data_IF_952754762207
#
_entry.id   IF_952754762207
#
_cell.length_a   1.000
_cell.length_b   1.000
_cell.length_c   1.000
_cell.angle_alpha   90.00
_cell.angle_beta   90.00
_cell.angle_gamma   90.00
#
_symmetry.space_group_name_H-M   'P 1'
#
loop_
_entity.id
_entity.type
_entity.pdbx_description
1 polymer ?
#
# COMPACT_ATOMS: atom_id res chain seq x y z
N UNK A 1 2.79 -0.04 14.98
CA UNK A 1 2.57 1.42 14.68
C UNK A 1 2.81 2.07 13.41
N UNK A 2 2.06 2.81 12.82
CA UNK A 2 2.25 3.54 11.58
C UNK A 2 2.75 4.80 12.25
N UNK A 3 4.08 5.44 11.30
CA UNK A 3 4.22 6.59 11.71
C UNK A 3 4.11 7.43 9.86
N UNK A 4 3.12 7.99 9.48
CA UNK A 4 3.59 8.94 8.68
C UNK A 4 4.30 9.95 8.85
N UNK A 5 4.70 10.58 8.41
CA UNK A 5 6.00 11.35 8.38
C UNK A 5 5.00 12.60 8.69
N UNK A 6 5.36 13.65 9.38
CA UNK A 6 4.57 14.58 9.57
C UNK A 6 4.04 15.40 8.62
N UNK A 7 2.85 15.90 8.46
CA UNK A 7 2.70 16.96 7.11
C UNK A 7 3.92 17.90 6.38
N UNK A 8 4.49 18.07 7.02
CA UNK A 8 5.76 18.90 7.29
C UNK A 8 7.52 18.13 6.45
N UNK A 9 6.77 17.16 5.95
CA UNK A 9 8.28 16.38 5.20
C UNK A 9 7.94 16.87 3.88
N UNK A 10 6.64 17.24 3.08
CA UNK A 10 6.38 17.44 1.54
C UNK A 10 6.73 18.57 1.67
N UNK A 11 6.85 19.65 3.12
CA UNK A 11 6.77 21.10 3.12
C UNK A 11 8.65 21.60 3.09
N UNK A 12 9.05 20.53 4.37
CA UNK A 12 10.66 21.09 4.11
C UNK A 12 11.55 20.24 3.11
N UNK A 13 11.25 19.74 2.48
CA UNK A 13 11.93 18.75 1.55
C UNK A 13 10.86 18.46 0.19
N UNK A 14 11.22 19.94 -0.58
CA UNK A 14 10.72 19.79 -1.81
C UNK A 14 11.48 18.81 -2.93
N UNK A 15 10.72 17.17 -2.90
CA UNK A 15 11.25 16.35 -3.57
C UNK A 15 10.16 15.91 -4.72
N UNK A 16 10.70 16.10 -5.59
CA UNK A 16 12.16 16.22 -6.46
C UNK A 16 13.03 17.25 -6.17
N UNK A 17 13.75 17.70 -6.63
CA UNK A 17 14.66 19.07 -6.67
C UNK A 17 13.68 20.10 -6.94
N UNK A 18 12.95 21.09 -6.74
CA UNK A 18 11.93 22.15 -7.26
C UNK A 18 12.80 23.29 -7.96
N UNK A 19 14.74 22.89 -8.03
CA UNK A 19 15.29 24.05 -9.05
C UNK A 19 15.08 23.93 -10.91
N UNK A 20 14.02 23.09 -10.53
CA UNK A 20 13.63 22.26 -12.24
C UNK A 20 12.54 23.93 -12.32
N UNK A 21 11.56 24.07 -11.43
CA UNK A 21 10.68 25.20 -11.46
C UNK A 21 11.54 26.63 -12.18
N UNK A 22 12.39 26.57 -11.82
CA UNK A 22 13.10 27.77 -12.42
C UNK A 22 13.75 27.82 -13.53
N UNK A 23 13.36 26.31 -14.00
CA UNK A 23 14.29 26.50 -15.73
C UNK A 23 15.88 25.24 -15.53
N UNK A 24 16.22 25.01 -14.26
CA UNK A 24 17.16 24.46 -14.29
C UNK A 24 16.76 22.80 -14.10
N UNK A 25 17.83 21.96 -14.55
CA UNK A 25 17.82 20.57 -14.71
C UNK A 25 18.32 20.03 -13.10
N UNK A 26 16.87 19.63 -12.46
CA UNK A 26 17.05 18.96 -11.53
C UNK A 26 18.30 17.38 -11.10
N UNK A 27 18.87 17.98 -10.08
CA UNK A 27 20.01 16.51 -9.92
C UNK A 27 19.32 15.05 -9.41
N UNK A 28 19.27 14.09 -10.71
CA UNK A 28 18.95 13.07 -10.99
C UNK A 28 20.25 12.44 -10.90
N UNK A 29 20.69 12.20 -9.96
CA UNK A 29 22.16 11.13 -9.48
C UNK A 29 21.86 10.40 -8.25
N UNK A 30 22.85 9.39 -8.66
CA UNK A 30 22.40 7.97 -7.18
C UNK A 30 22.75 8.56 -5.57
N UNK A 31 23.73 9.79 -5.63
CA UNK A 31 23.88 10.18 -4.40
C UNK A 31 22.25 11.49 -4.05
N UNK A 32 21.92 12.01 -5.02
CA UNK A 32 20.91 13.12 -4.62
C UNK A 32 19.76 11.64 -3.90
N UNK A 33 19.28 10.78 -5.12
CA UNK A 33 18.74 9.38 -4.74
C UNK A 33 18.60 9.08 -3.35
N UNK A 34 20.05 8.67 -2.84
CA UNK A 34 20.39 7.75 -1.68
C UNK A 34 19.77 8.90 -0.40
N UNK A 35 20.02 10.34 -1.02
CA UNK A 35 19.93 11.46 0.49
C UNK A 35 18.58 11.28 0.91
N UNK A 36 17.87 11.08 -0.51
CA UNK A 36 16.04 11.24 -0.86
C UNK A 36 15.81 9.88 0.41
N UNK A 37 16.17 9.21 0.11
CA UNK A 37 16.20 7.33 0.80
C UNK A 37 16.00 7.77 2.39
N UNK A 38 17.76 8.11 2.43
CA UNK A 38 17.97 8.40 3.97
C UNK A 38 17.01 9.10 4.68
N UNK A 39 17.08 10.74 4.56
CA UNK A 39 15.90 11.38 4.99
C UNK A 39 14.69 10.70 5.20
N UNK A 40 14.01 9.75 4.02
CA UNK A 40 12.56 8.84 4.33
C UNK A 40 12.58 7.96 5.04
N UNK A 41 13.42 6.79 5.11
CA UNK A 41 13.68 5.67 5.59
C UNK A 41 14.32 5.75 7.02
N UNK A 42 15.27 7.00 7.63
CA UNK A 42 15.39 7.48 8.72
C UNK A 42 14.54 7.60 9.69
N UNK A 43 13.81 9.06 9.03
CA UNK A 43 12.88 9.35 9.88
C UNK A 43 11.76 8.51 10.12
N UNK A 44 11.14 7.55 9.45
CA UNK A 44 10.20 6.65 9.76
C UNK A 44 10.59 5.70 10.66
N UNK A 45 11.73 5.09 10.57
CA UNK A 45 12.29 3.82 11.60
C UNK A 45 12.51 5.07 12.72
N UNK A 46 13.59 6.16 12.68
CA UNK A 46 13.03 6.71 14.31
C UNK A 46 12.27 6.87 14.62
N UNK A 47 11.37 7.12 14.32
CA UNK A 47 9.69 7.43 14.46
C UNK A 47 8.85 6.01 15.26
N UNK A 48 9.47 5.53 14.66
CA UNK A 48 8.43 4.00 14.86
C UNK A 48 9.42 3.30 16.50
N UNK A 49 10.42 3.67 16.43
CA UNK A 49 11.58 3.20 17.69
C UNK A 49 11.16 4.03 19.03
N UNK A 50 11.11 4.95 18.47
CA UNK A 50 10.46 6.58 19.73
C UNK A 50 9.12 5.80 20.16
N UNK A 51 8.52 5.47 19.39
CA UNK A 51 7.07 5.04 19.54
C UNK A 51 6.25 4.03 19.96
N UNK A 52 7.82 2.97 19.67
CA UNK A 52 7.52 1.52 19.85
C UNK A 52 8.32 1.59 21.21
N UNK A 53 9.39 1.81 21.74
CA UNK A 53 10.27 1.84 22.57
C UNK A 53 11.39 0.27 22.26
N UNK A 54 10.85 -0.06 20.52
CA UNK A 54 11.74 -1.48 20.42
C UNK A 54 13.17 -1.44 20.21
N UNK A 55 13.78 -2.20 20.60
CA UNK A 55 15.14 -2.27 20.30
C UNK A 55 15.61 -2.79 19.27
N UNK A 56 16.36 -2.07 18.61
CA UNK A 56 16.60 -1.79 16.81
C UNK A 56 17.32 -3.59 17.07
N UNK A 57 18.22 -4.66 17.98
CA UNK A 57 18.92 -5.02 18.30
C UNK A 57 17.85 -7.05 18.47
N UNK A 58 16.41 -6.51 18.83
CA UNK A 58 15.40 -7.27 18.74
C UNK A 58 14.77 -7.63 17.39
N UNK A 59 15.15 -7.32 16.17
CA UNK A 59 14.70 -7.35 15.28
C UNK A 59 15.33 -8.69 14.07
N UNK A 60 14.42 -9.64 13.84
CA UNK A 60 15.05 -10.44 13.51
C UNK A 60 15.39 -10.65 11.79
N UNK A 61 13.99 -9.70 11.44
CA UNK A 61 13.58 -9.83 9.68
C UNK A 61 13.51 -7.98 9.46
N UNK A 62 14.16 -7.47 7.97
CA UNK A 62 13.87 -6.22 7.50
C UNK A 62 13.57 -6.53 6.06
N UNK A 63 12.79 -5.92 5.97
CA UNK A 63 11.99 -5.90 4.77
C UNK A 63 12.16 -4.30 4.37
N UNK A 64 13.02 -4.19 3.14
CA UNK A 64 12.64 -2.78 2.73
C UNK A 64 12.37 -2.68 1.38
N UNK A 65 11.37 -2.14 1.16
CA UNK A 65 10.59 -2.15 -0.53
C UNK A 65 10.92 -0.72 -0.84
N UNK A 66 11.28 -0.21 -2.46
CA UNK A 66 11.20 0.62 -2.54
C UNK A 66 11.51 0.23 -4.36
N UNK A 67 10.57 0.45 -4.86
CA UNK A 67 10.67 -0.34 -6.96
C UNK A 67 10.94 0.89 -7.82
N UNK A 68 11.56 2.15 -7.45
CA UNK A 68 12.03 2.56 -8.63
C UNK A 68 13.88 2.91 -7.84
N UNK A 69 13.92 2.60 -7.20
CA UNK A 69 15.76 2.53 -6.59
C UNK A 69 16.13 1.77 -5.71
N UNK A 70 16.74 0.96 -6.37
CA UNK A 70 18.00 -0.36 -5.97
C UNK A 70 19.37 -0.42 -5.75
N UNK A 71 19.51 0.57 -4.87
CA UNK A 71 21.12 0.87 -4.96
C UNK A 71 22.13 -0.18 -4.15
N UNK A 72 23.42 -0.11 -4.82
CA UNK A 72 24.29 -1.10 -4.30
C UNK A 72 25.47 -0.41 -3.13
N UNK A 73 25.48 -0.48 -1.99
CA UNK A 73 25.27 -0.81 -1.14
C UNK A 73 23.82 -0.49 -0.74
N UNK A 74 22.52 -2.28 -0.79
CA UNK A 74 21.56 -1.77 -0.46
C UNK A 74 20.89 -1.02 0.36
N UNK A 75 19.66 -0.32 0.41
CA UNK A 75 18.87 0.22 1.22
C UNK A 75 18.79 -0.67 3.19
N UNK A 76 18.61 -1.95 3.08
CA UNK A 76 18.58 -2.65 4.08
C UNK A 76 20.23 -2.31 4.75
N UNK A 77 21.22 -2.08 3.93
CA UNK A 77 22.56 -1.66 4.57
C UNK A 77 22.72 -0.78 5.20
N UNK A 78 22.04 0.29 4.52
CA UNK A 78 21.89 1.63 5.14
C UNK A 78 20.97 1.50 6.57
N UNK A 79 20.17 0.96 6.62
CA UNK A 79 19.45 0.76 8.06
C UNK A 79 19.75 -0.26 8.90
N UNK A 80 20.78 -1.11 8.78
CA UNK A 80 21.65 -2.54 9.59
C UNK A 80 22.64 -1.62 10.38
N UNK A 81 23.17 -0.59 9.05
CA UNK A 81 24.31 0.39 9.75
C UNK A 81 24.14 1.66 10.90
N UNK A 82 23.19 2.30 10.00
CA UNK A 82 22.47 3.36 10.99
C UNK A 82 22.14 3.03 12.20
N UNK A 83 21.34 1.90 12.57
CA UNK A 83 20.20 1.92 13.58
C UNK A 83 21.12 0.74 14.24
N UNK A 84 21.95 -0.17 14.26
CA UNK A 84 22.81 -0.74 14.96
C UNK A 84 22.06 -2.03 14.87
N UNK A 85 21.22 -2.94 13.67
CA UNK A 85 20.91 -4.05 13.84
C UNK A 85 21.95 -5.14 14.14
N UNK A 86 21.35 -5.95 14.65
CA UNK A 86 22.78 -7.82 14.79
C UNK A 86 23.01 -7.88 13.21
N UNK A 87 24.40 -8.40 13.02
CA UNK A 87 24.78 -8.93 12.28
C UNK A 87 24.08 -9.94 11.22
N UNK A 88 23.54 -10.86 12.23
CA UNK A 88 22.49 -11.70 11.88
C UNK A 88 21.00 -11.82 11.12
N UNK A 89 20.78 -10.30 11.03
CA UNK A 89 19.63 -9.85 10.65
C UNK A 89 19.48 -10.50 9.28
N UNK A 90 18.12 -10.81 9.21
CA UNK A 90 17.85 -11.52 7.41
C UNK A 90 17.23 -9.94 6.87
N UNK A 91 17.97 -9.82 6.18
CA UNK A 91 17.43 -8.28 5.19
C UNK A 91 17.08 -8.76 3.56
N UNK A 92 15.97 -8.20 3.51
CA UNK A 92 15.62 -8.18 1.73
C UNK A 92 15.32 -6.87 1.51
N UNK A 93 15.79 -6.68 0.65
CA UNK A 93 15.46 -4.96 -0.63
C UNK A 93 14.41 -5.72 -1.35
N UNK A 94 13.62 -5.15 -1.58
CA UNK A 94 12.04 -5.38 -2.64
C UNK A 94 11.82 -4.29 -3.87
N UNK A 95 12.67 -4.71 -4.99
CA UNK A 95 12.37 -3.79 -6.28
C UNK A 95 11.30 -4.45 -7.12
N UNK A 96 11.10 -3.20 -7.74
CA UNK A 96 10.44 -3.76 -9.05
C UNK A 96 8.95 -4.30 -8.52
N UNK A 97 8.82 -4.14 -7.27
CA UNK A 97 6.85 -4.81 -7.27
C UNK A 97 5.76 -3.39 -7.14
N UNK A 98 6.11 -2.57 -7.50
CA UNK A 98 5.12 -1.51 -7.98
C UNK A 98 4.66 -1.11 -6.51
N UNK A 99 3.93 -0.10 -6.64
CA UNK A 99 3.10 0.49 -5.52
C UNK A 99 1.89 -0.93 -4.44
N UNK A 100 2.29 -2.14 -4.43
CA UNK A 100 1.69 -2.85 -3.61
C UNK A 100 2.91 -3.98 -2.82
N UNK A 101 3.83 -3.43 -3.35
CA UNK A 101 5.26 -3.41 -2.44
C UNK A 101 5.12 -4.05 -1.02
N UNK A 102 3.96 -2.79 -0.39
CA UNK A 102 3.86 -2.64 0.99
C UNK A 102 2.92 -4.13 1.62
N UNK A 103 2.01 -4.34 1.08
CA UNK A 103 1.32 -5.73 1.28
C UNK A 103 2.15 -7.14 0.87
N UNK A 104 3.33 -7.05 0.02
CA UNK A 104 3.84 -7.92 -0.63
C UNK A 104 5.36 -8.15 0.17
N UNK A 105 5.35 -6.90 1.29
CA UNK A 105 6.10 -7.33 1.89
C UNK A 105 5.78 -8.15 3.38
N UNK A 106 4.62 -7.16 3.61
CA UNK A 106 3.28 -8.20 4.56
C UNK A 106 3.81 -9.67 4.22
N UNK A 107 3.31 -10.06 3.57
CA UNK A 107 3.31 -11.48 2.99
C UNK A 107 4.45 -12.37 3.33
N UNK A 108 5.56 -11.88 2.96
CA UNK A 108 6.77 -11.99 2.86
C UNK A 108 7.10 -12.29 4.52
N UNK A 109 7.11 -10.95 5.18
CA UNK A 109 7.06 -11.19 6.74
C UNK A 109 6.36 -12.48 7.18
N UNK A 110 5.04 -12.67 7.08
CA UNK A 110 4.52 -13.54 7.46
C UNK A 110 5.20 -14.98 7.70
N UNK A 111 5.25 -15.12 6.08
CA UNK A 111 6.36 -16.64 6.01
C UNK A 111 7.16 -16.70 6.32
N UNK A 112 8.48 -15.47 6.21
CA UNK A 112 9.31 -15.69 7.38
C UNK A 112 9.30 -16.15 9.02
N UNK A 113 8.01 -15.46 9.15
CA UNK A 113 8.32 -15.31 10.98
C UNK A 113 7.14 -16.65 10.94
N UNK A 114 6.34 -17.09 10.26
CA UNK A 114 5.58 -18.58 10.04
C UNK A 114 7.00 -19.69 10.44
N UNK A 115 8.35 -19.50 9.47
CA UNK A 115 8.97 -20.15 10.13
C UNK A 115 10.52 -20.04 11.01
N UNK A 116 10.05 -18.52 11.59
CA UNK A 116 10.68 -18.45 13.16
C UNK A 116 9.99 -18.10 14.40
N UNK A 117 9.19 -18.82 14.87
CA UNK A 117 9.18 -18.77 15.96
C UNK A 117 9.85 -17.67 16.98
N UNK A 118 9.03 -16.67 17.57
CA UNK A 118 9.54 -16.08 18.77
C UNK A 118 10.21 -14.86 18.28
N UNK A 119 9.65 -14.26 16.75
CA UNK A 119 10.76 -13.43 15.82
C UNK A 119 9.84 -11.91 15.51
N UNK A 120 10.58 -10.71 15.48
CA UNK A 120 10.04 -9.51 15.09
C UNK A 120 10.38 -9.00 13.74
N UNK A 121 9.97 -8.77 13.24
CA UNK A 121 10.34 -8.03 11.92
C UNK A 121 9.81 -6.86 11.47
N UNK A 122 10.97 -5.88 10.94
CA UNK A 122 10.56 -4.39 10.12
C UNK A 122 10.34 -4.52 9.40
N UNK A 123 9.51 -3.78 8.78
CA UNK A 123 8.80 -3.44 7.17
C UNK A 123 9.36 -1.95 6.83
N UNK A 124 10.08 -1.34 6.07
CA UNK A 124 9.92 0.03 5.54
C UNK A 124 9.54 -0.37 3.90
N UNK A 125 8.21 1.16 3.87
CA UNK A 125 8.01 1.11 3.15
C UNK A 125 8.17 2.20 2.38
N UNK A 126 8.58 2.71 1.47
CA UNK A 126 9.36 3.82 0.39
C UNK A 126 8.90 3.87 -0.65
N UNK A 127 8.86 5.19 -1.48
CA UNK A 127 9.55 5.40 -3.25
C UNK A 127 10.03 6.36 -3.55
N UNK A 128 11.19 6.02 -4.18
CA UNK A 128 11.89 7.30 -4.51
C UNK A 128 12.14 7.74 -6.01
N UNK A 129 11.69 9.26 -5.53
CA UNK A 129 11.46 9.83 -7.10
C UNK A 129 12.45 10.55 -7.41
N UNK A 130 13.56 10.95 -6.78
CA UNK A 130 14.58 12.19 -7.51
C UNK A 130 15.16 11.00 -9.00
N UNK A 131 15.37 9.85 -9.18
CA UNK A 131 15.70 9.66 -10.25
C UNK A 131 14.33 9.41 -11.55
N UNK A 132 12.90 9.56 -11.36
CA UNK A 132 12.37 9.13 -12.05
C UNK A 132 11.69 10.31 -12.31
N UNK A 133 12.08 11.61 -11.97
CA UNK A 133 11.47 12.76 -12.28
C UNK A 133 11.32 13.40 -13.62
N UNK A 134 10.23 13.19 -13.97
CA UNK A 134 10.38 13.37 -15.59
C UNK A 134 10.31 15.18 -16.24
N UNK A 135 11.56 15.53 -17.29
CA UNK A 135 11.63 16.17 -17.65
C UNK A 135 10.92 16.88 -19.34
N UNK A 136 10.83 15.54 -19.98
CA UNK A 136 9.99 15.86 -21.33
C UNK A 136 8.64 16.47 -20.87
N UNK A 137 8.01 16.33 -22.48
CA UNK A 137 6.22 16.70 -22.89
C UNK A 137 5.09 15.75 -22.84
N UNK A 138 6.05 14.34 -22.66
CA UNK A 138 4.85 13.23 -22.70
C UNK A 138 4.06 12.99 -21.71
N UNK A 139 2.45 12.77 -22.00
CA UNK A 139 1.62 12.83 -21.15
C UNK A 139 1.69 11.57 -20.46
N UNK A 140 1.91 11.20 -20.80
CA UNK A 140 1.50 9.37 -20.44
C UNK A 140 2.88 9.47 -19.17
N UNK A 141 3.89 10.18 -19.13
CA UNK A 141 5.11 10.15 -18.10
C UNK A 141 4.89 11.40 -17.20
N UNK A 142 4.20 12.63 -17.59
CA UNK A 142 3.56 13.98 -16.99
C UNK A 142 2.82 13.69 -16.00
N UNK A 143 1.95 12.49 -16.02
CA UNK A 143 0.96 11.99 -14.97
C UNK A 143 1.30 11.45 -13.62
N UNK A 144 2.92 10.87 -14.07
CA UNK A 144 3.30 10.52 -12.81
C UNK A 144 4.03 11.94 -12.01
N UNK A 145 4.14 12.77 -12.65
CA UNK A 145 4.87 13.93 -11.82
C UNK A 145 3.85 15.06 -11.02
N UNK A 146 2.70 14.79 -11.68
CA UNK A 146 1.54 15.36 -10.82
C UNK A 146 0.74 14.38 -9.87
N UNK A 147 0.80 12.83 -10.14
CA UNK A 147 0.63 12.34 -9.13
C UNK A 147 1.61 11.98 -7.88
N UNK A 148 2.64 10.99 -7.88
CA UNK A 148 2.99 10.43 -7.03
C UNK A 148 4.21 11.49 -6.16
N UNK A 149 4.26 11.32 -4.89
CA UNK A 149 4.81 12.10 -4.18
C UNK A 149 5.84 11.38 -3.19
N UNK A 150 6.99 12.27 -2.37
CA UNK A 150 7.99 10.88 -1.72
C UNK A 150 6.91 10.77 -0.07
N UNK A 151 7.65 9.85 0.06
CA UNK A 151 6.75 9.01 1.83
C UNK A 151 6.99 7.88 1.94
N UNK A 152 7.06 7.89 3.59
CA UNK A 152 7.59 6.34 3.83
C UNK A 152 6.53 5.77 4.91
N UNK A 153 6.44 4.62 5.26
CA UNK A 153 6.16 4.29 6.46
C UNK A 153 6.94 2.82 6.97
N UNK A 154 7.18 3.06 8.81
CA UNK A 154 7.16 2.08 8.84
C UNK A 154 6.69 1.06 9.94
N UNK A 155 6.74 0.18 9.88
CA UNK A 155 5.70 -1.01 10.49
C UNK A 155 6.53 -2.71 11.11
N UNK A 156 6.03 -2.76 12.25
CA UNK A 156 6.65 -3.90 13.47
C UNK A 156 5.28 -4.87 13.43
N UNK A 157 6.02 -6.18 12.54
CA UNK A 157 4.87 -7.73 12.59
C UNK A 157 6.01 -8.41 14.01
N UNK A 158 5.40 -8.98 14.33
CA UNK A 158 5.59 -10.03 15.53
C UNK A 158 4.79 -10.77 15.64
N UNK A 159 5.59 -12.16 16.05
CA UNK A 159 4.97 -13.82 16.20
C UNK A 159 4.95 -14.05 17.52
N UNK A 160 5.59 -13.29 18.23
CA UNK A 160 5.80 -13.18 20.03
C UNK A 160 4.57 -13.64 20.66
N UNK A 161 4.43 -14.46 21.31
CA UNK A 161 3.24 -14.64 21.75
C UNK A 161 2.79 -12.96 23.18
N UNK A 162 3.97 -12.93 23.40
CA UNK A 162 4.06 -11.70 24.29
C UNK A 162 3.37 -10.00 24.05
N UNK A 163 3.71 -9.98 23.12
CA UNK A 163 3.42 -8.91 21.77
C UNK A 163 1.86 -9.03 21.81
N UNK A 164 1.20 -9.78 22.01
CA UNK A 164 -0.23 -9.68 21.44
C UNK A 164 -1.22 -8.83 22.44
N UNK A 165 -0.86 -8.57 23.58
CA UNK A 165 -1.75 -7.42 24.49
C UNK A 165 -1.13 -5.82 23.77
N UNK A 166 -0.13 -5.60 22.97
CA UNK A 166 0.17 -4.45 22.66
C UNK A 166 -0.30 -4.09 20.94
N UNK A 167 -0.82 -5.15 20.52
CA UNK A 167 -0.05 -5.43 19.39
C UNK A 167 -2.13 -4.40 18.71
N UNK A 168 -1.85 -3.69 17.93
CA UNK A 168 -3.35 -2.94 17.49
C UNK A 168 -3.76 -3.75 16.45
N UNK A 169 -3.21 -4.68 15.90
CA UNK A 169 -3.63 -5.44 14.42
C UNK A 169 -3.58 -6.89 14.50
N UNK A 170 -4.32 -7.64 14.09
CA UNK A 170 -3.52 -8.88 14.06
C UNK A 170 -4.14 -9.55 12.48
N UNK A 171 -3.00 -9.69 11.76
CA UNK A 171 -3.18 -10.04 10.56
C UNK A 171 -4.07 -11.73 10.30
N UNK A 172 -5.03 -11.49 9.61
CA UNK A 172 -5.93 -12.51 9.16
C UNK A 172 -5.65 -13.55 8.10
N UNK A 173 -5.76 -12.76 6.70
CA UNK A 173 -5.39 -13.24 5.63
C UNK A 173 -4.46 -12.48 4.45
N UNK A 174 -3.62 -12.81 3.83
CA UNK A 174 -3.22 -12.05 3.07
C UNK A 174 -3.60 -13.19 1.08
N UNK A 175 -3.16 -12.32 0.42
CA UNK A 175 -4.34 -12.86 -0.86
C UNK A 175 -2.90 -11.94 -2.10
N UNK A 176 -2.09 -12.57 -2.71
CA UNK A 176 -1.49 -12.53 -3.83
C UNK A 176 -1.86 -12.73 -5.12
N UNK A 177 -1.78 -11.88 -5.82
CA UNK A 177 -2.75 -11.89 -7.54
C UNK A 177 -1.94 -11.28 -8.37
N UNK A 178 -1.08 -11.89 -9.47
CA UNK A 178 -0.32 -10.94 -10.54
C UNK A 178 -1.74 -11.51 -11.72
N UNK A 179 -2.49 -10.22 -12.18
CA UNK A 179 -3.15 -10.53 -13.32
C UNK A 179 -2.13 -10.34 -14.90
N UNK A 180 -2.04 -11.28 -15.56
CA UNK A 180 -1.08 -11.41 -16.59
C UNK A 180 -1.73 -11.46 -18.18
N UNK A 181 -1.21 -10.42 -18.73
CA UNK A 181 -2.21 -10.34 -20.26
C UNK A 181 -0.84 -9.27 -20.81
N UNK A 182 -0.56 -9.07 -21.99
CA UNK A 182 0.34 -7.92 -22.79
C UNK A 182 -0.46 -6.50 -22.05
N UNK A 183 -1.69 -6.24 -22.28
CA UNK A 183 -1.98 -5.08 -21.90
C UNK A 183 -1.62 -4.75 -20.25
N UNK A 184 -1.89 -5.40 -19.41
CA UNK A 184 -1.48 -5.35 -18.26
C UNK A 184 0.07 -4.97 -17.96
N UNK A 185 0.83 -5.88 -18.62
CA UNK A 185 2.32 -5.60 -18.33
C UNK A 185 2.93 -4.36 -18.95
N UNK A 186 2.49 -3.47 -19.68
CA UNK A 186 2.65 -1.76 -19.61
C UNK A 186 1.63 -1.09 -19.35
N UNK A 187 0.79 -1.43 -18.22
CA UNK A 187 0.05 -0.31 -17.71
C UNK A 187 1.25 0.74 -17.20
N UNK A 188 1.83 0.29 -16.57
CA UNK A 188 2.94 0.60 -15.23
C UNK A 188 4.38 0.94 -15.77
N UNK A 189 4.85 1.47 -16.43
CA UNK A 189 5.95 1.03 -17.42
C UNK A 189 7.08 2.11 -17.13
N UNK A 190 8.45 1.52 -16.15
CA UNK A 190 9.34 2.30 -16.23
C UNK A 190 9.82 2.71 -17.73
N UNK A 191 10.60 3.31 -18.18
CA UNK A 191 11.20 3.82 -19.61
C UNK A 191 11.40 4.70 -20.05
N UNK A 192 11.89 5.04 -21.32
CA UNK A 192 12.36 6.43 -22.22
C UNK A 192 11.39 6.64 -22.78
N UNK A 193 11.35 7.88 -23.11
CA UNK A 193 10.59 8.64 -24.25
C UNK A 193 11.28 8.55 -25.47
N UNK A 194 10.90 8.97 -26.45
CA UNK A 194 11.71 9.03 -27.99
C UNK A 194 12.49 10.03 -28.16
N UNK A 195 12.71 10.88 -26.80
CA UNK A 195 14.05 11.34 -27.00
C UNK A 195 14.92 11.03 -26.07
N UNK A 196 14.88 9.84 -24.83
CA UNK A 196 15.53 9.55 -23.94
C UNK A 196 15.83 9.98 -22.92
N UNK A 197 14.22 10.96 -22.24
CA UNK A 197 14.15 11.18 -21.04
C UNK A 197 13.46 9.86 -20.28
N UNK A 198 13.66 9.71 -18.86
CA UNK A 198 13.40 8.40 -18.46
C UNK A 198 12.38 8.79 -17.06
N UNK A 199 11.79 8.34 -17.37
CA UNK A 199 10.40 7.98 -16.32
C UNK A 199 9.54 6.97 -16.49
N UNK A 200 8.02 7.30 -15.50
CA UNK A 200 7.53 5.99 -15.57
C UNK A 200 6.76 5.90 -16.45
N UNK A 201 5.72 5.46 -17.10
CA UNK A 201 4.71 6.05 -18.15
C UNK A 201 3.82 5.25 -17.63
N UNK A 202 2.10 6.25 -17.37
CA UNK A 202 1.23 5.44 -16.97
C UNK A 202 0.32 5.70 -18.27
N UNK A 203 -0.31 4.17 -18.21
CA UNK A 203 -1.43 3.94 -19.49
C UNK A 203 -2.81 4.25 -18.89
N UNK A 204 -3.63 4.60 -19.81
CA UNK A 204 -4.94 4.85 -19.45
C UNK A 204 -5.63 3.84 -19.27
N UNK A 205 -5.15 2.82 -19.73
CA UNK A 205 -5.58 1.49 -19.61
C UNK A 205 -5.69 1.05 -18.24
N UNK A 206 -5.43 1.54 -17.06
CA UNK A 206 -4.71 1.24 -15.72
C UNK A 206 -6.05 0.96 -15.10
N UNK A 207 -7.20 1.43 -14.90
CA UNK A 207 -7.96 1.54 -14.21
C UNK A 207 -9.17 -0.09 -14.81
N UNK A 208 -9.28 -0.31 -16.02
CA UNK A 208 -9.68 -1.62 -16.49
C UNK A 208 -8.95 -2.92 -16.47
N UNK A 209 -7.41 -2.50 -16.31
CA UNK A 209 -6.30 -3.45 -15.84
C UNK A 209 -6.86 -3.92 -14.29
N UNK A 210 -6.81 -2.90 -13.69
CA UNK A 210 -6.81 -2.73 -11.82
C UNK A 210 -8.55 -3.89 -11.65
N UNK A 211 -8.98 -3.06 -12.25
CA UNK A 211 -10.68 -3.83 -11.89
C UNK A 211 -10.45 -5.74 -12.25
N UNK A 212 -10.02 -5.53 -13.45
CA UNK A 212 -9.55 -7.34 -13.52
C UNK A 212 -9.01 -7.98 -12.55
N UNK A 213 -7.70 -7.22 -12.14
CA UNK A 213 -6.66 -7.88 -11.48
C UNK A 213 -7.55 -7.75 -10.32
N UNK A 214 -8.28 -7.15 -9.46
CA UNK A 214 -8.84 -7.14 -8.47
C UNK A 214 -10.34 -8.31 -8.40
N UNK A 215 -10.72 -8.30 -9.79
CA UNK A 215 -11.80 -9.51 -9.95
C UNK A 215 -10.97 -10.97 -9.36
N UNK A 216 -9.67 -11.24 -9.82
CA UNK A 216 -9.10 -12.13 -9.44
C UNK A 216 -9.02 -12.23 -8.42
N UNK A 217 -8.23 -11.28 -7.89
CA UNK A 217 -7.77 -11.12 -5.85
C UNK A 217 -8.91 -11.40 -5.26
N UNK A 218 -9.91 -11.17 -5.36
CA UNK A 218 -11.49 -10.85 -4.43
C UNK A 218 -12.29 -12.34 -4.89
N UNK A 219 -12.29 -12.83 -6.02
CA UNK A 219 -12.71 -14.15 -5.80
C UNK A 219 -12.07 -15.31 -5.12
N UNK A 220 -10.41 -15.04 -5.02
CA UNK A 220 -9.66 -15.66 -3.98
C UNK A 220 -9.99 -15.44 -2.35
N UNK A 221 -10.07 -14.23 -2.37
CA UNK A 221 -10.10 -13.49 -1.21
C UNK A 221 -11.39 -13.94 0.03
N UNK A 222 -12.51 -14.01 -1.10
CA UNK A 222 -13.96 -14.26 -0.92
C UNK A 222 -14.13 -14.93 0.02
N UNK A 223 -14.23 -16.42 0.03
CA UNK A 223 -14.04 -17.55 0.72
C UNK A 223 -13.56 -17.27 2.01
N UNK A 224 -12.57 -16.26 2.53
CA UNK A 224 -11.82 -16.47 3.74
C UNK A 224 -12.59 -14.94 4.72
N UNK A 225 -13.09 -14.00 3.94
CA UNK A 225 -14.00 -12.81 4.85
C UNK A 225 -15.48 -13.11 4.47
N UNK A 226 -15.67 -13.46 3.57
CA UNK A 226 -17.27 -13.38 3.18
C UNK A 226 -17.77 -14.03 4.18
N UNK A 227 -19.03 -13.96 4.68
CA UNK A 227 -19.98 -14.62 5.80
C UNK A 227 -20.56 -15.86 5.18
N UNK A 228 -20.74 -17.10 5.49
CA UNK A 228 -21.59 -18.57 4.77
C UNK A 228 -22.64 -17.96 4.08
N UNK A 229 -23.47 -16.75 4.57
CA UNK A 229 -24.35 -16.30 3.53
C UNK A 229 -24.46 -15.84 2.32
N UNK A 230 -23.27 -15.05 2.12
CA UNK A 230 -23.14 -14.49 0.83
C UNK A 230 -21.70 -15.43 -0.44
N UNK A 231 -21.20 -16.79 0.47
CA UNK A 231 -20.92 -17.29 -0.46
C UNK A 231 -21.26 -18.47 -0.61
N UNK A 232 -22.53 -18.69 -0.08
CA UNK A 232 -23.78 -19.87 -0.30
C UNK A 232 -24.59 -19.00 -1.87
N UNK A 233 -24.94 -17.45 -1.80
CA UNK A 233 -25.22 -17.07 -2.25
C UNK A 233 -24.37 -16.98 -4.31
N UNK A 234 -23.17 -16.88 -3.77
CA UNK A 234 -22.18 -16.43 -4.73
C UNK A 234 -22.12 -17.48 -5.37
N UNK A 235 -22.04 -19.06 -5.09
CA UNK A 235 -22.15 -20.22 -5.72
C UNK A 235 -23.46 -21.10 -5.89
N UNK A 236 -24.34 -20.39 -5.45
CA UNK A 236 -25.82 -20.32 -6.28
C UNK A 236 -25.69 -19.69 -7.63
N UNK A 237 -25.34 -18.50 -7.79
CA UNK A 237 -25.35 -17.78 -8.69
C UNK A 237 -24.29 -18.45 -10.19
N UNK A 238 -23.04 -18.62 -9.56
CA UNK A 238 -21.88 -19.07 -10.44
C UNK A 238 -22.72 -20.78 -10.49
N UNK A 239 -23.02 -21.44 -10.06
CA UNK A 239 -24.04 -22.70 -10.81
C UNK A 239 -25.22 -22.08 -11.71
N UNK A 240 -25.97 -20.67 -11.54
CA UNK A 240 -26.54 -20.62 -12.78
C UNK A 240 -26.47 -20.32 -13.78
N UNK A 241 -25.16 -19.64 -13.90
CA UNK A 241 -24.22 -18.87 -14.99
C UNK A 241 -24.00 -20.32 -15.25
N UNK A 242 -23.09 -21.19 -15.00
CA UNK A 242 -22.85 -22.49 -15.73
C UNK A 242 -23.80 -23.14 -16.47
N UNK A 243 -25.13 -23.08 -16.00
CA UNK A 243 -26.40 -24.17 -16.33
C UNK A 243 -26.62 -23.13 -17.64
N UNK A 244 -27.02 -22.04 -17.32
CA UNK A 244 -27.48 -20.91 -18.58
C UNK A 244 -26.27 -21.20 -20.08
N UNK A 245 -24.90 -21.03 -19.48
CA UNK A 245 -23.77 -21.51 -20.33
C UNK A 245 -24.17 -22.11 -21.21
N UNK A 246 -24.45 -24.12 -20.30
CA UNK A 246 -24.14 -25.48 -21.14
C UNK A 246 -25.93 -25.28 -21.97
N UNK A 247 -26.73 -24.37 -21.28
CA UNK A 247 -28.25 -24.51 -22.26
C UNK A 247 -28.32 -23.86 -23.45
N UNK A 248 -27.29 -22.34 -23.43
CA UNK A 248 -26.59 -21.90 -24.86
C UNK A 248 -25.83 -22.60 -25.50
N UNK A 249 -25.15 -23.57 -25.67
CA UNK A 249 -24.39 -24.58 -26.23
C UNK A 249 -25.44 -25.74 -26.80
N UNK A 250 -26.37 -25.52 -26.20
CA UNK A 250 -27.21 -26.26 -27.07
C UNK A 250 -28.80 -25.67 -27.89
N UNK A 251 -28.10 -24.64 -27.54
CA UNK A 251 -29.16 -23.86 -28.99
C UNK A 251 -30.23 -23.03 -28.27
N UNK A 252 -30.55 -23.21 -27.15
CA UNK A 252 -31.25 -23.00 -26.18
C UNK A 252 -31.55 -21.13 -25.99
N UNK A 253 -31.89 -20.57 -26.04
CA UNK A 253 -32.33 -18.90 -26.04
C UNK A 253 -31.59 -18.55 -24.46
N UNK A 254 -30.93 -18.00 -23.86
CA UNK A 254 -30.51 -17.45 -22.89
C UNK A 254 -30.31 -16.33 -22.91
N UNK A 255 -30.88 -15.22 -21.47
CA UNK A 255 -30.59 -14.43 -21.50
C UNK A 255 -28.76 -14.17 -20.61
N UNK A 256 -28.25 -12.84 -21.10
CA UNK A 256 -26.80 -12.77 -20.26
C UNK A 256 -26.93 -12.81 -18.89
N UNK A 257 -27.02 -13.76 -18.33
CA UNK A 257 -26.70 -13.55 -16.97
C UNK A 257 -25.28 -13.02 -16.38
N UNK A 258 -25.59 -11.17 -15.50
CA UNK A 258 -24.12 -10.78 -15.05
C UNK A 258 -24.00 -11.24 -13.90
N UNK A 259 -22.53 -11.34 -13.61
CA UNK A 259 -22.08 -12.17 -12.61
C UNK A 259 -22.62 -11.16 -11.24
N UNK A 260 -22.90 -12.36 -10.24
CA UNK A 260 -23.29 -11.97 -8.80
C UNK A 260 -21.65 -11.34 -8.34
N UNK A 261 -22.10 -10.05 -8.24
CA UNK A 261 -20.48 -9.22 -6.74
C UNK A 261 -20.99 -9.39 -5.57
N UNK A 262 -20.54 -10.05 -4.92
CA UNK A 262 -20.66 -10.50 -3.52
C UNK A 262 -20.38 -8.81 -2.77
N UNK A 263 -21.18 -8.98 -1.71
CA UNK A 263 -21.15 -7.55 -0.65
C UNK A 263 -19.64 -7.76 0.35
N UNK A 264 -18.86 -7.40 -0.05
CA UNK A 264 -17.70 -6.80 0.84
C UNK A 264 -18.13 -6.54 2.27
N UNK A 265 -18.83 -5.57 1.93
CA UNK A 265 -19.20 -4.87 3.21
C UNK A 265 -19.65 -5.69 4.53
N UNK A 266 -20.14 -6.85 4.42
CA UNK A 266 -20.77 -7.69 5.27
C UNK A 266 -19.67 -8.51 6.32
N UNK A 267 -18.63 -8.50 5.56
CA UNK A 267 -17.10 -9.33 5.98
C UNK A 267 -16.08 -8.21 6.42
N UNK A 268 -15.96 -7.05 5.97
CA UNK A 268 -15.36 -6.00 6.45
C UNK A 268 -15.66 -4.60 6.83
N UNK A 269 -15.87 -4.04 7.18
CA UNK A 269 -15.67 -2.81 7.93
C UNK A 269 -15.41 -1.78 7.21
N UNK A 270 -13.85 -1.38 7.17
CA UNK A 270 -12.88 -0.55 6.71
C UNK A 270 -12.34 -1.06 5.34
N UNK A 271 -12.03 0.11 4.60
CA UNK A 271 -11.19 -0.39 3.31
C UNK A 271 -10.08 0.64 2.99
N UNK A 272 -8.67 0.31 2.94
CA UNK A 272 -7.99 1.19 2.12
C UNK A 272 -7.47 0.58 1.21
N UNK A 273 -7.91 1.58 0.05
CA UNK A 273 -7.83 1.43 -1.18
C UNK A 273 -6.46 1.85 -1.36
N UNK A 274 -5.49 1.52 -1.93
CA UNK A 274 -3.95 2.63 -2.79
C UNK A 274 -4.60 3.35 -2.99
N UNK A 275 -4.15 4.66 -2.87
CA UNK A 275 -4.38 5.93 -3.11
C UNK A 275 -3.06 6.13 -4.57
N UNK A 276 -3.55 5.32 -5.41
CA UNK A 276 -2.97 4.89 -7.24
C UNK A 276 -3.31 6.48 -8.24
N UNK A 277 -4.50 6.75 -7.58
CA UNK A 277 -5.02 8.02 -8.49
C UNK A 277 -6.41 8.21 -8.31
N UNK A 278 -7.36 9.01 -8.61
CA UNK A 278 -8.68 9.11 -8.24
C UNK A 278 -9.55 8.62 -9.05
N UNK A 279 -9.08 7.89 -10.38
CA UNK A 279 -9.70 7.36 -10.80
C UNK A 279 -10.25 5.59 -10.71
N UNK A 280 -8.45 5.13 -10.12
CA UNK A 280 -8.71 4.04 -9.40
C UNK A 280 -9.71 3.93 -8.05
N UNK A 281 -9.79 5.02 -7.76
CA UNK A 281 -10.10 4.62 -5.92
C UNK A 281 -11.91 4.79 -6.68
N UNK A 282 -12.49 5.67 -7.48
CA UNK A 282 -13.54 5.75 -7.91
C UNK A 282 -14.32 4.29 -8.85
N UNK A 283 -13.22 4.15 -9.77
CA UNK A 283 -13.40 2.91 -10.30
C UNK A 283 -13.93 1.58 -9.13
N UNK A 284 -13.21 1.22 -8.16
CA UNK A 284 -13.30 0.34 -6.93
C UNK A 284 -14.64 0.76 -5.63
N UNK A 285 -14.92 1.53 -5.76
CA UNK A 285 -15.94 1.96 -4.73
C UNK A 285 -17.32 1.54 -5.68
N UNK A 286 -17.20 2.14 -6.92
CA UNK A 286 -18.47 1.73 -7.91
C UNK A 286 -18.49 0.37 -7.60
N UNK A 287 -17.33 -0.28 -8.34
CA UNK A 287 -17.24 -1.89 -8.75
C UNK A 287 -17.61 -3.04 -7.69
N UNK A 288 -17.14 -2.22 -6.14
CA UNK A 288 -17.63 -2.73 -5.10
C UNK A 288 -18.81 -2.44 -4.00
N UNK A 289 -19.69 -0.95 -5.03
CA UNK A 289 -20.53 -0.92 -4.19
C UNK A 289 -20.73 -0.38 -2.75
N UNK A 290 -19.53 0.65 -2.76
CA UNK A 290 -18.71 1.46 -1.29
C UNK A 290 -19.65 2.30 -1.64
N UNK A 291 -19.83 2.86 -0.21
CA UNK A 291 -20.25 4.06 0.50
C UNK A 291 -19.05 5.03 0.27
N UNK A 292 -19.45 6.42 0.15
CA UNK A 292 -18.30 7.17 0.38
C UNK A 292 -17.35 7.27 1.56
N UNK A 293 -18.12 6.92 2.70
CA UNK A 293 -17.20 6.29 3.97
C UNK A 293 -16.26 5.70 3.60
N UNK A 294 -16.41 4.28 2.74
CA UNK A 294 -15.65 3.60 2.94
C UNK A 294 -14.52 3.95 2.38
N UNK A 295 -14.42 4.70 1.13
CA UNK A 295 -13.41 5.59 0.90
C UNK A 295 -12.59 6.85 1.22
N UNK A 296 -13.45 6.96 1.91
CA UNK A 296 -12.48 8.43 2.80
C UNK A 296 -11.07 8.40 2.98
N UNK A 297 -10.71 7.72 3.67
CA UNK A 297 -9.27 6.69 4.00
C UNK A 297 -8.69 7.10 2.85
N UNK A 298 -9.09 6.90 1.92
CA UNK A 298 -8.04 6.49 0.12
C UNK A 298 -8.32 7.88 -0.33
N UNK A 299 -9.19 8.82 -0.35
CA UNK A 299 -9.16 10.10 -0.88
C UNK A 299 -8.68 10.93 -0.18
N UNK A 300 -8.61 11.03 1.59
CA UNK A 300 -8.00 11.55 2.45
C UNK A 300 -6.45 11.50 2.07
N UNK A 301 -5.99 10.63 1.87
CA UNK A 301 -4.52 10.15 1.55
C UNK A 301 -4.12 10.52 0.48
N UNK A 302 -4.77 10.72 -1.06
CA UNK A 302 -4.50 11.06 -2.09
C UNK A 302 -4.63 12.68 -2.15
N UNK A 303 -5.50 13.25 -1.40
CA UNK A 303 -5.42 14.78 -1.28
C UNK A 303 -4.51 14.92 -0.29
N UNK A 304 -4.03 15.05 0.52
CA UNK A 304 -3.40 15.03 1.10
C UNK A 304 -1.93 14.98 1.43
N UNK A 305 -1.43 13.79 1.11
CA UNK A 305 0.19 13.27 0.66
C UNK A 305 0.14 12.85 -0.60
N UNK A 306 -0.74 13.00 -1.75
CA UNK A 306 -0.47 12.08 -2.93
C UNK A 306 -0.34 10.92 -3.02
N UNK A 307 0.09 9.96 -4.25
CA UNK A 307 0.51 9.01 -4.44
C UNK A 307 2.16 8.56 -4.11
N UNK A 308 1.97 8.10 -2.40
CA UNK A 308 3.25 7.88 -2.16
C UNK A 308 3.88 6.25 -2.47
N UNK A 309 3.20 5.90 -3.47
CA UNK A 309 3.30 4.44 -4.10
C UNK A 309 2.88 3.62 -2.78
N UNK A 310 4.21 2.69 -2.61
CA UNK A 310 3.53 1.25 -1.17
C UNK A 310 3.56 1.65 -0.15
N UNK A 311 3.89 3.14 0.08
CA UNK A 311 3.59 3.53 1.65
C UNK A 311 2.20 4.34 1.49
N UNK A 312 1.36 4.56 0.60
CA UNK A 312 0.21 5.15 0.49
C UNK A 312 -0.64 4.38 1.37
N UNK A 313 -0.63 2.94 1.42
CA UNK A 313 -1.54 2.05 1.76
C UNK A 313 -1.82 2.06 3.45
N UNK A 314 -0.66 2.17 4.09
CA UNK A 314 -0.53 2.98 5.47
C UNK A 314 -0.67 3.92 5.94
N UNK A 315 -0.57 5.29 4.83
CA UNK A 315 -1.14 6.43 5.49
C UNK A 315 -3.10 6.84 5.57
N UNK A 316 -3.24 5.23 4.93
CA UNK A 316 -5.16 5.08 4.62
C UNK A 316 -5.16 4.26 6.25
N UNK A 317 -4.70 3.43 6.15
CA UNK A 317 -4.37 2.71 7.76
C UNK A 317 -4.81 3.59 9.29
N UNK A 318 -3.68 4.21 8.79
CA UNK A 318 -3.09 5.22 10.02
C UNK A 318 -4.30 6.43 10.25
N UNK A 319 -5.00 6.82 8.59
CA UNK A 319 -6.06 8.05 8.56
C UNK A 319 -7.49 7.08 9.54
N UNK A 320 -7.31 5.85 9.23
CA UNK A 320 -9.09 4.89 9.81
C UNK A 320 -8.22 4.95 11.07
N UNK A 321 -7.15 4.32 11.70
CA UNK A 321 -7.42 4.31 13.26
C UNK A 321 -7.48 5.88 13.81
N UNK A 322 -6.75 7.18 13.39
CA UNK A 322 -7.24 8.31 13.77
C UNK A 322 -8.79 8.81 13.78
N UNK A 323 -9.26 9.04 12.56
CA UNK A 323 -10.17 9.60 12.29
C UNK A 323 -11.52 9.26 11.83
N UNK A 324 -11.52 7.59 11.93
CA UNK A 324 -12.39 7.07 11.66
C UNK A 324 -13.41 5.93 12.72
N UNK A 325 -14.17 5.80 13.08
CA UNK A 325 -15.12 4.98 13.85
C UNK A 325 -14.44 3.52 14.47
N UNK A 326 -12.73 3.32 13.95
CA UNK A 326 -12.62 1.66 14.31
C UNK A 326 -12.45 1.01 15.60
N UNK A 327 -13.25 -0.07 15.58
CA UNK A 327 -13.16 -0.86 16.87
C UNK A 327 -12.75 -2.16 17.23
N UNK A 328 -12.48 -2.60 18.18
CA UNK A 328 -11.91 -4.12 18.40
C UNK A 328 -12.86 -4.83 18.22
N UNK A 329 -11.96 -6.17 17.64
CA UNK A 329 -12.97 -6.82 16.61
C UNK A 329 -13.24 -6.65 14.95
N UNK A 330 -13.62 -5.61 14.54
CA UNK A 330 -13.83 -5.11 13.28
C UNK A 330 -12.50 -5.12 12.41
N UNK A 331 -12.76 -5.65 11.48
CA UNK A 331 -12.01 -5.65 10.24
C UNK A 331 -11.39 -5.09 9.23
N UNK A 332 -10.27 -4.71 8.98
CA UNK A 332 -9.94 -3.62 7.97
C UNK A 332 -9.46 -4.75 6.51
N UNK A 333 -9.61 -3.69 5.61
CA UNK A 333 -9.01 -4.65 3.87
C UNK A 333 -7.92 -3.24 3.49
N UNK A 334 -6.84 -3.99 3.47
CA UNK A 334 -5.91 -3.33 2.04
C UNK A 334 -5.99 -3.64 0.91
N UNK A 335 -5.91 -2.99 0.05
CA UNK A 335 -6.09 -3.46 -1.42
C UNK A 335 -5.20 -2.37 -2.18
N UNK A 336 -4.03 -3.28 -2.65
CA UNK A 336 -2.66 -2.39 -3.50
C UNK A 336 -2.91 -2.82 -4.65
N UNK A 337 -2.57 -2.14 -5.55
CA UNK A 337 -1.95 -2.20 -7.06
C UNK A 337 -0.95 -2.23 -7.03
N UNK A 338 -0.36 -2.98 -8.00
CA UNK A 338 1.11 -2.62 -8.65
C UNK A 338 1.86 -2.73 -9.70
N UNK A 339 2.74 -2.48 -10.53
CA UNK A 339 2.91 -2.50 -11.86
C UNK A 339 3.26 -3.98 -12.27
N UNK A 340 2.76 -4.77 -13.54
CA UNK A 340 3.28 -6.05 -13.83
C UNK A 340 2.25 -6.41 -14.12
N UNK A 341 0.82 -6.90 -13.93
CA UNK A 341 0.08 -5.90 -13.06
C UNK A 341 -0.41 -6.80 -12.06
N UNK A 342 -0.40 -6.18 -10.44
CA UNK A 342 -0.73 -6.59 -9.21
C UNK A 342 -1.72 -6.44 -8.86
N UNK A 343 -2.68 -7.03 -7.79
CA UNK A 343 -3.66 -6.82 -7.16
C UNK A 343 -3.18 -7.54 -5.92
N UNK A 344 -2.98 -7.15 -4.51
CA UNK A 344 -2.17 -7.90 -3.69
C UNK A 344 -3.67 -7.22 -2.06
N UNK A 345 -3.94 -7.98 -1.68
CA UNK A 345 -4.66 -7.90 -0.94
C UNK A 345 -4.25 -8.59 1.29
N UNK A 346 -4.45 -7.60 1.80
CA UNK A 346 -4.73 -7.81 3.49
C UNK A 346 -5.80 -7.38 4.62
N UNK A 347 -5.87 -8.62 4.98
CA UNK A 347 -6.96 -8.56 6.27
C UNK A 347 -6.70 -8.60 7.55
N UNK A 348 -6.87 -7.42 7.93
CA UNK A 348 -6.36 -7.12 9.51
C UNK A 348 -7.45 -7.14 10.27
N UNK A 349 -7.55 -7.60 11.83
CA UNK A 349 -8.44 -7.64 12.91
C UNK A 349 -7.80 -6.55 13.51
N UNK A 350 -9.07 -5.51 13.70
CA UNK A 350 -8.60 -4.56 15.12
C UNK A 350 -8.61 -5.17 16.67
N UNK A 351 -7.35 -5.36 17.25
CA UNK A 351 -7.62 -5.96 18.54
C UNK A 351 -7.57 -4.80 19.74
N UNK A 352 -6.97 -3.94 19.33
CA UNK A 352 -6.56 -2.39 20.47
C UNK A 352 -6.79 -1.43 18.99
N UNK A 353 -8.21 -0.80 19.65
CA UNK A 353 -8.39 0.79 19.22
C UNK A 353 -7.39 1.79 20.04
N UNK A 354 -7.20 2.66 19.53
CA UNK A 354 -6.46 3.67 19.98
C UNK A 354 -7.48 4.83 21.02
N UNK A 355 -7.83 4.38 22.28
CA UNK A 355 -8.77 5.46 22.85
C UNK A 355 -8.53 6.77 22.37
N UNK A 356 -9.67 7.17 21.68
CA UNK A 356 -10.07 8.81 21.20
C UNK A 356 -9.24 10.20 22.36
N UNK A 357 -8.88 9.52 23.35
CA UNK A 357 -8.69 10.64 24.52
C UNK A 357 -7.17 10.97 24.64
N UNK A 358 -6.78 10.16 23.72
CA UNK A 358 -5.35 10.83 23.48
C UNK A 358 -5.18 11.69 22.38
N UNK A 359 -6.11 12.24 21.46
CA UNK A 359 -6.12 13.39 20.61
C UNK A 359 -6.48 14.65 21.51
N UNK A 360 -7.57 14.36 23.54
CA UNK A 360 -7.89 15.26 23.25
C UNK A 360 -6.69 16.31 24.36
N UNK A 361 -5.40 15.73 24.59
CA UNK A 361 -4.46 15.83 25.15
C UNK A 361 -3.25 16.95 24.49
N UNK A 362 -3.17 16.43 23.08
CA UNK A 362 -2.73 16.73 22.40
C UNK A 362 -3.54 18.86 21.75
N UNK A 363 -4.81 18.36 21.59
CA UNK A 363 -5.15 19.95 21.63
C UNK A 363 -5.23 20.83 22.86
N UNK A 364 -4.97 20.42 23.80
CA UNK A 364 -4.99 21.65 25.28
C UNK A 364 -3.78 21.64 25.57
N UNK A 365 -2.62 20.58 25.32
CA UNK A 365 -1.60 21.13 25.15
C UNK A 365 -0.58 22.37 24.08
N UNK A 366 -1.75 22.45 23.03
CA UNK A 366 -1.11 23.67 21.90
C UNK A 366 -2.26 24.76 22.45
N UNK A 367 -2.84 24.46 23.01
CA UNK A 367 -3.81 25.75 23.18
C UNK A 367 -3.02 26.76 24.87
N UNK A 368 -2.05 25.94 25.24
CA UNK A 368 -1.44 26.46 26.84
C UNK A 368 -0.47 27.09 26.78
N UNK A 369 0.00 27.05 24.88
CA UNK A 369 1.66 27.47 24.37
C UNK A 369 0.97 28.85 23.61
N UNK A 370 -0.07 29.51 23.54
CA UNK A 370 -0.48 30.64 22.62
C UNK A 370 -1.28 31.31 23.39
N UNK A 371 -1.04 31.62 25.07
CA UNK A 371 -1.40 32.56 25.98
C UNK A 371 -0.03 32.65 26.66
#
# INVERSE_FOLDING_TARGET
MLTPPERNLTARWPIPDLRCLNGEKSDRSTEAARKEAEVVIYTVVEDLIKKTGVNPKEIDCLVINCSLFSPTPSLCSMVINKFGLRTDVSSYNLAGMGCSAGVISVELCKNILSAKPNSLALIVSTENLTQCLYHGNDRGFLLQNTLFRCGGAAILLSNKWTDGHRAMFKLLQCVRTQYVNEDSFGCVYATEDEKGESGVRLSKDIVKVAGRAMEKNFTTLGPYVLPVSEQLKTGFWMLVRFLAKKAAAFGIKTERILPYIPDFKRGIDHFCIHAGGRGVIDGIEKNLNLTPKHVEASRHTLYTYGNTSSSSIWYEMDYTVKNMDLRRGQRLLQIAFGSGFKCNSAVWLCLNAPDKLDSAVETESSKSKQE
#
